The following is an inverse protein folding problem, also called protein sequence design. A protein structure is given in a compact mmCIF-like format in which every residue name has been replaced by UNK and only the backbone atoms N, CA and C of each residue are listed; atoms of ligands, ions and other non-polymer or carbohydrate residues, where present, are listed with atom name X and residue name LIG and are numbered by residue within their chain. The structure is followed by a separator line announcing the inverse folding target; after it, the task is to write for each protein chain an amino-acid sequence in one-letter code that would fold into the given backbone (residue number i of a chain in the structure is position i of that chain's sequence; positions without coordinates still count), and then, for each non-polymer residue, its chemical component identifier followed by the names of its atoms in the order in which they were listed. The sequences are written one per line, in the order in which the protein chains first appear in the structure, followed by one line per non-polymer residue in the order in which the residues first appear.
data_IF_093574094908
#
_entry.id   IF_093574094908
#
_cell.length_a   1.000
_cell.length_b   1.000
_cell.length_c   1.000
_cell.angle_alpha   90.00
_cell.angle_beta   90.00
_cell.angle_gamma   90.00
#
_symmetry.space_group_name_H-M   'P 1'
#
loop_
_entity.id
_entity.type
_entity.pdbx_description
1 polymer ?
#
# COMPACT_ATOMS: atom_id res chain seq x y z
N UNK A 1 -27.06 4.45 8.62
CA UNK A 1 -26.19 3.78 7.70
C UNK A 1 -24.93 4.71 7.13
N UNK A 2 -23.76 4.43 7.60
CA UNK A 2 -22.95 5.41 6.55
C UNK A 2 -22.40 4.77 5.28
N UNK A 3 -23.15 5.53 4.36
CA UNK A 3 -22.23 5.08 3.45
C UNK A 3 -21.06 5.83 2.65
N UNK A 4 -19.75 5.56 2.85
CA UNK A 4 -18.50 6.00 2.72
C UNK A 4 -18.35 6.25 1.78
N UNK A 5 -18.07 7.73 1.34
CA UNK A 5 -17.90 8.56 0.40
C UNK A 5 -16.62 7.88 -0.85
N UNK A 6 -17.94 7.27 -1.86
CA UNK A 6 -16.78 6.82 -3.14
C UNK A 6 -14.81 7.46 -3.24
N UNK A 7 -13.94 6.85 -2.63
CA UNK A 7 -12.62 7.65 -2.47
C UNK A 7 -12.01 7.01 -4.43
N UNK A 8 -12.68 8.70 -4.84
CA UNK A 8 -12.27 8.25 -6.41
C UNK A 8 -10.89 8.93 -6.82
N UNK A 9 -9.58 8.32 -5.92
CA UNK A 9 -8.30 8.18 -6.08
C UNK A 9 -7.85 6.68 -6.79
N UNK A 10 -7.45 6.63 -7.90
CA UNK A 10 -6.98 5.22 -8.30
C UNK A 10 -6.38 4.56 -7.17
N UNK A 11 -6.29 3.22 -6.95
CA UNK A 11 -5.87 2.48 -5.95
C UNK A 11 -4.55 2.26 -5.88
N UNK A 12 -3.83 2.14 -6.94
CA UNK A 12 -2.65 1.99 -7.84
C UNK A 12 -1.91 3.45 -8.80
N UNK A 13 -1.01 3.47 -8.40
CA UNK A 13 -0.05 4.43 -9.77
C UNK A 13 0.51 3.48 -10.79
N UNK A 14 -0.49 2.15 -11.31
CA UNK A 14 0.23 1.29 -12.00
C UNK A 14 -1.04 1.00 -12.88
N UNK A 15 -1.16 0.89 -13.88
CA UNK A 15 -1.83 0.75 -15.35
C UNK A 15 -2.44 -0.17 -15.40
N UNK A 16 -2.23 -1.43 -14.34
CA UNK A 16 -2.69 -2.81 -13.94
C UNK A 16 -3.66 -2.73 -13.66
N UNK A 17 -5.16 -3.19 -14.35
CA UNK A 17 -6.82 -2.90 -13.08
C UNK A 17 -7.11 -4.20 -12.23
N UNK A 18 -7.62 -3.77 -11.78
CA UNK A 18 -8.17 -4.79 -10.61
C UNK A 18 -8.43 -6.27 -10.76
N UNK A 19 -8.23 -7.40 -10.94
CA UNK A 19 -8.75 -8.45 -10.97
C UNK A 19 -10.33 -8.19 -10.27
N UNK A 20 -10.96 -9.01 -11.38
CA UNK A 20 -12.30 -9.25 -11.41
C UNK A 20 -12.67 -10.32 -10.41
N UNK A 21 -12.04 -11.15 -10.07
CA UNK A 21 -12.28 -12.39 -9.11
C UNK A 21 -11.25 -11.83 -7.82
N UNK A 22 -12.13 -12.12 -6.94
CA UNK A 22 -11.33 -11.72 -5.53
C UNK A 22 -10.50 -12.91 -5.28
N UNK A 23 -11.10 -14.21 -4.98
CA UNK A 23 -11.08 -15.05 -4.76
C UNK A 23 -9.24 -15.81 -6.04
N UNK A 24 -8.75 -15.27 -6.61
CA UNK A 24 -7.86 -15.60 -7.67
C UNK A 24 -6.60 -15.83 -7.15
N UNK A 25 -5.83 -16.42 -7.27
CA UNK A 25 -4.13 -16.21 -7.38
C UNK A 25 -3.96 -14.61 -7.97
N UNK A 26 -4.52 -14.56 -9.23
CA UNK A 26 -3.91 -12.70 -9.43
C UNK A 26 -4.35 -11.67 -8.75
N UNK A 27 -5.48 -11.69 -7.84
CA UNK A 27 -6.16 -11.09 -6.54
C UNK A 27 -4.98 -10.93 -5.79
N UNK A 28 -4.77 -12.24 -5.22
CA UNK A 28 -3.60 -12.14 -4.08
C UNK A 28 -2.26 -11.68 -4.56
N UNK A 29 -1.91 -12.12 -6.17
CA UNK A 29 -0.46 -10.95 -6.14
C UNK A 29 -0.49 -9.70 -6.25
N UNK A 30 -2.05 -9.17 -7.33
CA UNK A 30 -2.27 -7.63 -7.03
C UNK A 30 -2.30 -6.79 -5.54
N UNK A 31 -3.22 -7.57 -4.62
CA UNK A 31 -3.46 -7.26 -3.40
C UNK A 31 -1.88 -7.28 -2.50
N UNK A 32 -1.18 -8.23 -2.77
CA UNK A 32 0.08 -8.34 -1.64
C UNK A 32 1.00 -6.96 -2.21
N UNK A 33 1.28 -6.62 -3.54
CA UNK A 33 1.58 -5.68 -4.25
C UNK A 33 1.24 -4.54 -3.70
N UNK A 34 0.16 -4.06 -3.62
CA UNK A 34 -0.87 -3.04 -2.98
C UNK A 34 -0.49 -2.48 -1.89
N UNK A 35 -0.07 -1.12 -1.90
CA UNK A 35 0.80 -0.61 -0.46
C UNK A 35 -0.49 -0.26 0.36
N UNK A 36 -1.31 -0.38 0.02
CA UNK A 36 -2.63 0.22 1.18
C UNK A 36 -3.62 -1.29 1.24
N UNK A 37 -3.22 -2.47 1.57
CA UNK A 37 -3.36 -3.60 1.42
C UNK A 37 -2.56 -4.57 2.86
N UNK A 38 -3.27 -4.91 3.60
CA UNK A 38 -2.18 -5.72 4.77
C UNK A 38 -2.69 -7.26 4.66
N UNK A 39 -1.86 -7.97 4.70
CA UNK A 39 -2.08 -9.45 5.35
C UNK A 39 -3.72 -9.84 5.66
N UNK A 40 -3.63 -9.16 6.80
CA UNK A 40 -5.15 -9.48 7.47
C UNK A 40 -6.40 -8.72 6.66
N UNK A 41 -6.54 -8.04 5.79
CA UNK A 41 -7.40 -7.56 4.76
C UNK A 41 -7.18 -9.14 3.78
N UNK A 42 -6.26 -9.28 3.19
CA UNK A 42 -6.05 -10.35 1.97
C UNK A 42 -6.80 -11.82 2.82
N UNK A 43 -6.50 -12.52 4.21
CA UNK A 43 -6.76 -13.09 4.94
C UNK A 43 -8.46 -12.97 5.09
N UNK A 44 -8.97 -11.91 5.21
CA UNK A 44 -9.89 -11.54 5.56
C UNK A 44 -10.82 -11.86 4.07
N UNK A 45 -10.42 -11.35 3.22
CA UNK A 45 -11.03 -11.17 1.59
C UNK A 45 -11.07 -13.22 0.97
N UNK A 46 -9.85 -13.70 1.30
CA UNK A 46 -9.15 -15.31 0.58
C UNK A 46 -9.32 -15.99 1.74
N UNK A 47 -9.40 -16.21 3.04
CA UNK A 47 -9.07 -16.95 3.98
C UNK A 47 -7.55 -17.28 4.10
N UNK A 48 -6.55 -16.66 3.58
CA UNK A 48 -5.08 -16.50 3.10
C UNK A 48 -4.51 -15.91 3.98
N UNK A 49 -3.60 -17.08 5.29
CA UNK A 49 -2.94 -16.23 6.16
C UNK A 49 -1.26 -15.66 5.24
N UNK A 50 -0.52 -14.63 6.00
CA UNK A 50 0.55 -14.10 5.60
C UNK A 50 1.66 -15.18 4.84
N UNK A 51 1.91 -16.31 5.60
CA UNK A 51 2.60 -17.57 5.35
C UNK A 51 2.51 -18.13 3.97
N UNK A 52 0.78 -18.29 3.71
CA UNK A 52 0.53 -19.13 2.41
C UNK A 52 0.72 -17.98 1.09
N UNK A 53 0.17 -16.32 1.43
CA UNK A 53 0.36 -15.65 0.76
C UNK A 53 2.19 -15.58 0.31
N UNK A 54 2.51 -15.74 0.84
CA UNK A 54 4.55 -15.64 1.19
C UNK A 54 4.95 -16.61 -0.50
N UNK A 55 4.24 -17.97 0.24
CA UNK A 55 4.12 -19.02 -0.64
C UNK A 55 3.86 -18.63 -2.39
N UNK A 56 2.60 -18.41 -2.26
CA UNK A 56 1.86 -18.07 -3.67
C UNK A 56 3.03 -16.89 -4.38
N UNK A 57 3.62 -16.14 -3.14
CA UNK A 57 4.70 -15.03 -4.32
C UNK A 57 5.65 -15.49 -4.53
N UNK A 58 6.08 -16.34 -4.10
CA UNK A 58 7.51 -17.10 -3.84
C UNK A 58 7.64 -17.98 -5.30
N UNK A 59 5.97 -18.79 -5.19
CA UNK A 59 6.23 -19.82 -6.85
C UNK A 59 5.50 -18.97 -7.98
N UNK A 60 4.66 -17.50 -7.81
CA UNK A 60 4.44 -16.97 -8.99
C UNK A 60 5.64 -16.03 -9.80
N UNK A 61 6.60 -15.56 -8.78
CA UNK A 61 7.27 -14.11 -9.12
C UNK A 61 8.59 -14.65 -9.35
N UNK A 62 9.62 -14.42 -10.53
CA UNK A 62 10.78 -14.34 -10.78
C UNK A 62 11.43 -14.33 -9.01
N UNK A 63 12.81 -14.67 -8.92
CA UNK A 63 13.55 -14.62 -7.75
C UNK A 63 13.97 -13.45 -7.72
N UNK A 64 13.99 -12.20 -8.70
CA UNK A 64 14.87 -10.83 -8.64
C UNK A 64 13.69 -9.70 -8.49
N UNK A 65 12.06 -10.63 -8.43
CA UNK A 65 11.32 -9.76 -8.30
C UNK A 65 10.30 -9.85 -6.36
N UNK A 66 10.99 -10.77 -6.85
CA UNK A 66 10.35 -11.89 -5.02
C UNK A 66 10.96 -11.12 -4.08
N UNK A 67 12.63 -10.76 -4.73
CA UNK A 67 13.38 -10.17 -3.57
C UNK A 67 12.80 -8.66 -3.37
N UNK A 68 12.54 -8.09 -4.14
CA UNK A 68 12.19 -6.70 -4.68
C UNK A 68 11.16 -6.76 -3.60
N UNK A 69 9.91 -7.19 -4.18
CA UNK A 69 8.42 -7.05 -2.96
C UNK A 69 8.93 -7.77 -1.82
N UNK A 70 9.66 -8.41 -1.26
CA UNK A 70 10.15 -8.89 0.40
C UNK A 70 10.75 -7.79 1.32
N UNK A 71 11.78 -7.05 0.10
CA UNK A 71 12.49 -5.38 0.52
C UNK A 71 11.25 -4.77 0.82
N UNK A 72 10.50 -4.55 0.00
CA UNK A 72 9.15 -3.42 0.37
C UNK A 72 8.43 -3.85 1.78
N UNK A 73 7.75 -5.27 1.94
CA UNK A 73 7.53 -5.77 2.48
C UNK A 73 7.91 -5.35 4.28
N UNK A 74 9.59 -5.71 3.83
CA UNK A 74 10.20 -5.63 4.92
C UNK A 74 10.40 -4.16 5.63
N UNK A 75 10.94 -3.52 4.20
CA UNK A 75 11.48 -2.13 4.15
C UNK A 75 10.05 -0.87 4.39
N UNK A 76 8.64 -1.38 4.49
CA UNK A 76 7.86 -0.50 4.78
C UNK A 76 7.82 -0.17 6.33
N UNK A 77 8.80 0.21 6.86
CA UNK A 77 8.82 1.36 7.76
C UNK A 77 8.14 2.38 7.88
N UNK A 78 6.82 2.33 7.34
CA UNK A 78 5.66 3.16 7.49
C UNK A 78 5.39 2.65 8.68
N UNK A 79 5.61 1.84 9.81
CA UNK A 79 4.75 1.47 10.84
C UNK A 79 4.46 2.85 12.11
N UNK A 80 5.37 3.74 12.09
CA UNK A 80 4.76 5.09 12.49
C UNK A 80 3.63 5.83 11.61
N UNK A 81 2.22 5.22 11.48
CA UNK A 81 1.43 5.78 11.36
C UNK A 81 1.21 7.85 12.36
N UNK A 82 1.90 7.83 12.99
CA UNK A 82 2.46 9.16 13.44
C UNK A 82 3.19 9.87 13.02
N UNK A 83 4.31 9.35 12.48
CA UNK A 83 5.36 9.99 11.80
C UNK A 83 5.32 10.36 10.27
N UNK A 84 3.81 9.34 9.44
CA UNK A 84 3.37 9.78 8.64
C UNK A 84 2.54 10.99 8.50
N UNK A 85 1.59 10.88 9.66
CA UNK A 85 0.71 12.31 9.60
C UNK A 85 1.51 13.69 10.09
N UNK A 86 2.56 13.48 11.02
CA UNK A 86 3.64 14.49 11.12
C UNK A 86 4.08 14.91 9.96
N UNK A 87 4.46 14.13 9.09
CA UNK A 87 5.28 14.60 7.70
C UNK A 87 4.06 15.29 6.79
N UNK A 88 3.25 14.94 6.79
CA UNK A 88 2.26 15.73 5.96
C UNK A 88 1.89 16.31 6.61
N UNK A 89 1.69 16.85 7.97
CA UNK A 89 1.17 18.23 8.46
C UNK A 89 1.99 19.35 7.94
N UNK A 90 3.75 18.73 8.22
CA UNK A 90 4.64 19.91 8.33
C UNK A 90 4.59 20.29 6.68
N UNK A 91 4.07 19.52 5.49
CA UNK A 91 4.49 19.69 4.03
C UNK A 91 3.12 20.55 3.71
N UNK A 92 2.11 20.06 4.70
CA UNK A 92 0.89 20.96 4.43
C UNK A 92 1.02 22.59 4.79
N UNK A 93 1.55 22.71 5.94
CA UNK A 93 1.83 23.98 6.65
C UNK A 93 2.61 24.82 5.80
N UNK A 94 1.94 25.93 4.99
CA UNK A 94 2.31 26.91 4.06
C UNK A 94 3.08 27.83 4.95
N UNK A 95 3.45 27.98 6.25
CA UNK A 95 3.94 29.04 6.85
C UNK A 95 5.59 29.18 7.00
N UNK A 96 5.94 27.68 6.25
CA UNK A 96 7.41 27.78 5.58
C UNK A 96 7.83 28.75 5.06
N UNK A 97 6.83 29.09 4.20
CA UNK A 97 6.69 30.61 2.51
C UNK A 97 6.67 31.55 3.47
N UNK A 98 6.02 31.26 4.09
CA UNK A 98 5.57 33.08 5.16
C UNK A 98 6.60 33.57 6.04
N UNK A 99 7.90 32.58 6.52
CA UNK A 99 9.32 33.09 7.02
C UNK A 99 10.40 33.32 6.07
N UNK A 100 10.22 32.71 5.15
CA UNK A 100 11.30 33.22 4.09
C UNK A 100 10.88 34.52 2.98
N UNK A 101 9.93 34.78 3.03
CA UNK A 101 9.23 36.43 2.26
C UNK A 101 9.42 37.26 3.48
N UNK A 102 9.79 37.63 4.29
CA UNK A 102 9.65 38.29 5.18
C UNK A 102 10.90 39.02 5.86
N UNK A 103 12.10 38.30 5.52
CA UNK A 103 13.78 38.34 5.36
C UNK A 103 14.21 38.68 4.34
N UNK A 104 13.48 39.52 3.47
CA UNK A 104 14.27 40.12 2.53
C UNK A 104 13.74 41.85 2.04
#
# INVERSE_FOLDING_TARGET
MVKRKSFSRPVTKTSNPQPKNKQSIDWIIWAAWADRITFEDIKRETGKSEHEVIKIMRGTLKISSFKLWRKRVNSKSIKNLRKFREIRRIIKDKSYKKLLANDS
#
